data_IF_501142771417
#
_entry.id   IF_501142771417
#
_cell.length_a   1.000
_cell.length_b   1.000
_cell.length_c   1.000
_cell.angle_alpha   90.00
_cell.angle_beta   90.00
_cell.angle_gamma   90.00
#
_symmetry.space_group_name_H-M   'P 1'
#
loop_
_entity.id
_entity.type
_entity.pdbx_description
1 polymer ?
#
# COMPACT_ATOMS: atom_id res chain seq x y z
N UNK A 1 -5.76 35.16 -23.12
CA UNK A 1 -4.42 35.11 -23.12
C UNK A 1 -4.07 33.45 -22.96
N UNK A 2 -3.02 33.02 -22.36
CA UNK A 2 -2.87 31.45 -22.66
C UNK A 2 -0.98 31.63 -21.83
N UNK A 3 -1.48 30.81 -20.33
CA UNK A 3 -0.22 30.69 -19.69
C UNK A 3 0.32 29.55 -20.25
N UNK A 4 1.92 29.75 -20.51
CA UNK A 4 2.41 28.38 -20.74
C UNK A 4 3.98 28.68 -20.44
N UNK A 5 4.54 27.28 -20.33
CA UNK A 5 6.14 27.01 -19.87
C UNK A 5 6.76 26.14 -20.87
N UNK A 6 8.11 26.53 -21.20
CA UNK A 6 8.89 25.38 -22.18
C UNK A 6 8.64 24.33 -21.68
N UNK A 7 8.90 23.01 -22.26
CA UNK A 7 8.58 21.81 -22.01
C UNK A 7 7.02 21.45 -20.85
N UNK A 8 5.99 22.13 -20.56
CA UNK A 8 5.23 22.31 -19.80
C UNK A 8 5.63 22.55 -17.81
N UNK A 9 6.78 23.12 -17.90
CA UNK A 9 7.53 22.33 -16.68
C UNK A 9 6.61 23.53 -15.59
N UNK A 10 6.09 23.02 -14.46
CA UNK A 10 5.25 23.56 -13.14
C UNK A 10 5.03 22.25 -12.50
N UNK A 11 4.33 22.91 -10.97
CA UNK A 11 3.71 21.42 -10.25
C UNK A 11 2.97 21.01 -11.03
N UNK A 12 3.22 19.61 -10.10
CA UNK A 12 2.34 18.30 -10.53
C UNK A 12 2.19 17.88 -11.85
N UNK A 13 0.95 18.03 -12.77
CA UNK A 13 0.88 17.89 -13.99
C UNK A 13 1.76 18.85 -15.10
N UNK A 14 2.51 20.05 -14.58
CA UNK A 14 2.69 21.22 -15.04
C UNK A 14 1.82 21.66 -15.94
N UNK A 15 2.35 23.01 -16.56
CA UNK A 15 1.66 23.65 -17.21
C UNK A 15 1.48 23.33 -18.88
N UNK A 16 0.33 24.10 -19.33
CA UNK A 16 0.55 24.14 -21.09
C UNK A 16 2.27 24.28 -21.58
N UNK A 17 2.12 23.39 -22.53
CA UNK A 17 3.33 23.57 -23.19
C UNK A 17 3.39 24.21 -24.13
N UNK A 18 4.87 25.21 -23.92
CA UNK A 18 4.23 26.44 -25.13
C UNK A 18 4.83 25.82 -26.31
N UNK A 19 5.84 25.30 -26.57
CA UNK A 19 6.01 24.99 -27.84
C UNK A 19 4.79 23.63 -28.72
N UNK A 20 4.09 23.30 -28.01
CA UNK A 20 2.77 22.84 -28.31
C UNK A 20 1.49 23.76 -28.56
N UNK A 21 1.61 25.27 -28.18
CA UNK A 21 0.49 25.97 -27.76
C UNK A 21 0.75 26.68 -29.29
N UNK A 22 2.17 27.20 -29.16
CA UNK A 22 2.63 28.05 -30.41
C UNK A 22 2.63 27.77 -31.64
N UNK A 23 2.92 26.09 -31.94
CA UNK A 23 2.72 25.45 -33.15
C UNK A 23 1.22 25.46 -33.42
N UNK A 24 0.89 25.55 -32.35
CA UNK A 24 -1.01 25.26 -33.01
C UNK A 24 -1.53 26.34 -33.47
N UNK A 25 -1.05 27.59 -32.27
CA UNK A 25 -1.43 28.67 -33.11
C UNK A 25 -1.13 29.28 -34.35
N UNK A 26 0.36 29.03 -34.76
CA UNK A 26 1.12 28.95 -35.76
C UNK A 26 0.07 28.41 -37.14
N UNK A 27 0.03 27.20 -36.86
CA UNK A 27 -1.10 26.19 -37.82
C UNK A 27 -2.27 26.44 -38.00
N UNK A 28 -3.17 27.54 -36.82
CA UNK A 28 -4.27 27.93 -37.64
C UNK A 28 -4.06 29.23 -37.80
N UNK A 29 -2.69 29.87 -38.20
CA UNK A 29 -2.85 31.15 -38.52
C UNK A 29 -2.98 32.43 -37.52
N UNK A 30 -2.95 31.82 -36.22
CA UNK A 30 -3.71 33.27 -35.15
C UNK A 30 -2.18 33.83 -35.07
N UNK A 31 -0.96 33.65 -34.88
CA UNK A 31 0.20 33.86 -34.82
C UNK A 31 1.40 33.10 -35.88
N UNK A 32 2.67 34.07 -35.79
CA UNK A 32 3.89 33.34 -36.19
C UNK A 32 4.85 33.43 -35.36
N UNK A 33 5.00 32.50 -34.33
CA UNK A 33 6.30 32.39 -33.50
C UNK A 33 7.14 31.66 -34.21
N UNK A 34 8.46 32.10 -33.99
CA UNK A 34 9.74 31.35 -34.27
C UNK A 34 10.01 30.00 -33.90
N UNK A 35 9.76 28.97 -34.70
CA UNK A 35 9.32 27.33 -33.70
C UNK A 35 10.92 27.12 -33.35
N UNK A 36 11.94 27.30 -34.38
CA UNK A 36 13.39 27.36 -34.16
C UNK A 36 13.83 27.46 -32.92
N UNK A 37 13.72 29.03 -32.62
CA UNK A 37 13.65 29.88 -31.52
C UNK A 37 13.52 28.89 -30.29
N UNK A 38 12.31 28.69 -30.09
CA UNK A 38 11.86 27.51 -28.84
C UNK A 38 12.40 26.93 -28.94
N UNK A 39 12.75 25.78 -30.13
CA UNK A 39 13.55 24.68 -29.96
C UNK A 39 14.68 24.88 -29.36
N UNK A 40 15.53 25.84 -29.72
CA UNK A 40 17.25 26.43 -29.30
C UNK A 40 17.06 26.34 -28.07
N UNK A 41 16.34 27.56 -27.34
CA UNK A 41 16.00 27.56 -26.17
C UNK A 41 15.40 26.51 -25.23
N UNK A 42 14.93 25.28 -25.86
CA UNK A 42 14.62 23.92 -25.53
C UNK A 42 15.85 23.39 -24.86
N UNK A 43 16.59 22.76 -25.85
CA UNK A 43 18.15 22.04 -26.10
C UNK A 43 18.88 22.92 -24.93
N UNK A 44 18.44 24.20 -24.83
CA UNK A 44 19.87 25.15 -24.40
C UNK A 44 19.50 25.15 -22.58
N UNK A 45 18.46 25.13 -22.21
CA UNK A 45 17.75 25.68 -20.63
C UNK A 45 17.44 23.75 -20.33
N UNK A 46 16.62 23.57 -20.67
CA UNK A 46 15.95 23.09 -20.20
C UNK A 46 16.06 21.24 -19.90
N UNK A 47 17.18 20.90 -20.94
CA UNK A 47 17.65 19.51 -20.36
C UNK A 47 18.17 19.35 -19.08
N UNK A 48 18.37 20.15 -18.42
CA UNK A 48 18.91 19.93 -17.09
C UNK A 48 17.96 19.98 -15.96
N UNK A 49 16.90 20.96 -16.00
CA UNK A 49 15.51 20.93 -15.30
C UNK A 49 14.72 19.09 -15.58
N UNK A 50 14.69 18.96 -16.95
CA UNK A 50 14.28 17.56 -17.43
C UNK A 50 14.80 16.10 -16.30
N UNK A 51 16.44 16.21 -16.20
CA UNK A 51 17.19 15.41 -15.76
C UNK A 51 16.85 15.16 -14.14
N UNK A 52 16.76 16.64 -13.47
CA UNK A 52 16.86 16.44 -12.18
C UNK A 52 15.22 16.69 -11.47
N UNK A 53 14.50 17.18 -12.55
CA UNK A 53 12.68 17.61 -11.82
C UNK A 53 11.95 16.89 -12.75
N UNK A 54 10.82 16.35 -11.90
CA UNK A 54 9.94 15.53 -12.52
C UNK A 54 8.36 16.64 -12.60
N UNK A 55 7.70 16.62 -13.79
CA UNK A 55 6.72 17.04 -14.05
C UNK A 55 5.83 16.28 -15.11
N UNK A 56 4.83 16.82 -15.42
CA UNK A 56 4.08 16.25 -16.43
C UNK A 56 2.63 15.16 -16.46
N UNK A 57 2.36 14.92 -17.40
CA UNK A 57 1.03 14.11 -16.93
C UNK A 57 1.49 12.90 -16.26
N UNK A 58 0.34 12.53 -15.42
CA UNK A 58 0.18 11.58 -13.92
C UNK A 58 -1.45 11.47 -13.78
N UNK A 59 -1.59 10.27 -13.62
CA UNK A 59 -3.33 9.86 -13.70
C UNK A 59 -3.39 10.90 -11.88
N UNK A 60 -3.01 10.80 -10.74
CA UNK A 60 -3.41 11.25 -10.05
C UNK A 60 -3.78 12.95 -9.93
N UNK A 61 -2.82 13.47 -10.66
CA UNK A 61 -3.09 15.35 -11.25
C UNK A 61 -4.07 14.99 -12.02
N UNK A 62 -4.32 13.88 -13.62
CA UNK A 62 -5.62 14.11 -14.30
C UNK A 62 -6.86 14.10 -13.49
N UNK A 63 -6.65 12.99 -12.40
CA UNK A 63 -7.98 13.77 -11.12
C UNK A 63 -7.91 14.54 -10.93
N UNK A 64 -7.42 15.24 -10.12
CA UNK A 64 -7.45 16.47 -9.81
C UNK A 64 -7.92 17.31 -10.70
N UNK A 65 -7.56 17.76 -11.77
CA UNK A 65 -8.24 18.41 -13.22
C UNK A 65 -9.56 18.26 -13.33
N UNK A 66 -9.63 17.00 -13.53
CA UNK A 66 -11.05 16.32 -13.76
C UNK A 66 -12.57 16.57 -12.45
N UNK A 67 -11.92 16.84 -11.51
CA UNK A 67 -13.05 17.01 -10.16
C UNK A 67 -12.41 18.86 -10.26
N UNK A 68 -11.69 19.71 -10.80
CA UNK A 68 -11.46 20.80 -10.42
C UNK A 68 -10.44 21.04 -8.95
N UNK A 69 -9.87 20.19 -8.50
CA UNK A 69 -9.36 19.65 -6.85
C UNK A 69 -7.91 20.62 -6.96
N UNK A 70 -7.67 20.69 -5.85
CA UNK A 70 -6.68 21.88 -5.56
C UNK A 70 -5.57 20.72 -5.33
N UNK A 71 -4.24 20.86 -6.17
CA UNK A 71 -3.15 19.96 -6.56
C UNK A 71 -2.71 19.50 -4.96
N UNK A 72 -2.63 20.36 -4.24
CA UNK A 72 -1.81 20.23 -2.81
C UNK A 72 -3.04 18.95 -2.21
N UNK A 73 -4.51 18.47 -2.51
CA UNK A 73 -5.06 17.28 -2.21
C UNK A 73 -4.47 16.44 -2.71
N UNK A 74 -4.32 16.48 -3.63
CA UNK A 74 -3.50 15.07 -4.31
C UNK A 74 -2.10 14.89 -4.01
N UNK A 75 -1.39 15.76 -4.02
CA UNK A 75 0.00 16.24 -3.53
C UNK A 75 0.00 15.61 -1.92
N UNK A 76 -1.07 15.63 -1.03
CA UNK A 76 -1.02 15.45 0.48
C UNK A 76 -1.28 13.51 0.50
N UNK A 77 -2.53 13.12 -0.58
CA UNK A 77 -2.52 11.95 -0.27
C UNK A 77 -1.44 10.94 -0.99
N UNK A 78 -0.67 11.59 -2.09
CA UNK A 78 0.54 10.35 -2.77
C UNK A 78 1.59 10.46 -1.56
N UNK A 79 1.58 11.88 -1.11
CA UNK A 79 2.75 11.69 -0.03
C UNK A 79 2.77 10.96 1.36
N UNK A 80 1.25 11.44 1.58
CA UNK A 80 0.99 10.57 3.11
C UNK A 80 0.72 9.67 3.07
N UNK A 81 -0.52 8.81 1.85
CA UNK A 81 -1.51 7.41 1.97
C UNK A 81 -0.83 7.14 0.67
N UNK A 82 -1.44 5.34 0.89
CA UNK A 82 -1.36 4.24 -0.03
C UNK A 82 -2.30 4.36 -1.51
N UNK A 83 -2.27 5.52 -1.81
CA UNK A 83 -4.15 5.63 -2.20
C UNK A 83 -3.85 5.46 -3.79
N UNK A 84 -4.71 4.17 -4.34
CA UNK A 84 -4.74 4.04 -5.62
C UNK A 84 -6.03 4.85 -6.63
N UNK A 85 -5.67 5.18 -7.62
CA UNK A 85 -6.79 5.71 -8.16
C UNK A 85 -8.13 5.47 -8.60
N UNK A 86 -8.71 4.59 -7.78
CA UNK A 86 -10.14 4.72 -7.42
C UNK A 86 -10.33 5.26 -6.30
N UNK A 87 -9.14 5.13 -4.90
CA UNK A 87 -9.53 5.59 -3.97
C UNK A 87 -9.45 7.28 -3.73
N UNK A 88 -8.58 7.28 -4.52
CA UNK A 88 -8.26 9.12 -4.79
C UNK A 88 -9.74 9.58 -5.46
N UNK A 89 -10.16 9.06 -6.69
CA UNK A 89 -11.54 9.37 -7.08
C UNK A 89 -12.62 9.60 -5.91
N UNK A 90 -12.86 8.49 -4.97
CA UNK A 90 -13.55 8.37 -3.73
C UNK A 90 -13.40 9.23 -3.19
N UNK A 91 -12.30 9.95 -2.64
CA UNK A 91 -11.93 10.78 -1.42
C UNK A 91 -12.30 12.25 -2.10
N UNK A 92 -11.71 12.62 -3.25
CA UNK A 92 -12.06 13.60 -4.09
C UNK A 92 -13.51 13.58 -4.39
N UNK A 93 -13.99 12.43 -4.47
CA UNK A 93 -15.60 12.94 -4.87
C UNK A 93 -16.86 12.97 -3.45
N UNK A 94 -16.26 12.69 -2.33
CA UNK A 94 -16.72 12.81 -0.91
C UNK A 94 -16.48 14.14 -0.11
N UNK A 95 -15.61 15.32 -1.46
CA UNK A 95 -15.23 16.55 -0.85
C UNK A 95 -16.68 17.20 -1.29
N UNK A 96 -17.09 18.21 -0.69
CA UNK A 96 -18.12 19.46 -1.53
C UNK A 96 -16.95 20.20 -2.81
N UNK A 97 -17.96 20.51 -3.99
CA UNK A 97 -17.09 21.58 -4.89
C UNK A 97 -15.98 22.64 -4.32
N UNK A 98 -16.54 23.25 -3.17
CA UNK A 98 -16.01 24.38 -2.28
C UNK A 98 -14.76 23.75 -1.20
N UNK A 99 -14.47 22.78 -1.37
CA UNK A 99 -13.81 21.74 -0.35
C UNK A 99 -12.58 21.20 -1.47
N UNK A 100 -13.10 21.11 -2.40
CA UNK A 100 -11.98 20.33 -3.30
C UNK A 100 -11.02 21.91 -3.60
N UNK A 101 -11.37 23.53 -4.00
CA UNK A 101 -10.59 23.86 -4.28
C UNK A 101 -9.67 24.78 -3.20
N UNK A 102 -10.37 23.85 -2.27
CA UNK A 102 -9.75 24.49 -1.26
C UNK A 102 -8.40 23.39 -0.52
N UNK A 103 -7.39 23.57 0.32
CA UNK A 103 -6.81 22.46 0.95
C UNK A 103 -6.97 22.53 2.19
N UNK A 104 -7.42 21.44 3.17
CA UNK A 104 -7.76 21.10 4.48
C UNK A 104 -6.98 19.57 4.96
N UNK A 105 -6.04 19.68 5.41
CA UNK A 105 -5.65 18.07 5.60
C UNK A 105 -5.84 16.85 6.73
N UNK A 106 -6.81 18.05 7.48
CA UNK A 106 -7.52 17.49 8.72
C UNK A 106 -8.68 17.02 8.24
N UNK A 107 -9.71 17.82 7.30
CA UNK A 107 -10.65 17.32 6.41
C UNK A 107 -10.38 16.15 5.23
N UNK A 108 -8.92 16.00 4.54
CA UNK A 108 -8.79 15.03 3.89
C UNK A 108 -8.14 14.48 4.68
N UNK A 109 -8.02 13.68 5.40
CA UNK A 109 -7.32 12.81 6.43
C UNK A 109 -8.77 11.92 6.93
N UNK A 110 -9.50 12.76 7.38
CA UNK A 110 -11.08 12.37 7.72
C UNK A 110 -11.59 11.41 6.04
N UNK A 111 -11.61 12.23 5.17
CA UNK A 111 -12.31 11.63 3.90
C UNK A 111 -11.22 10.44 3.80
N UNK A 112 -10.25 10.19 3.83
CA UNK A 112 -9.02 9.11 3.41
C UNK A 112 -10.00 8.07 4.74
N UNK A 113 -9.86 8.29 5.76
CA UNK A 113 -10.38 7.29 7.02
C UNK A 113 -11.49 6.70 6.44
N UNK A 114 -12.57 7.76 5.96
CA UNK A 114 -14.01 7.30 6.08
C UNK A 114 -14.13 6.23 4.48
N UNK A 115 -13.23 6.66 3.69
CA UNK A 115 -13.11 6.01 2.78
C UNK A 115 -12.56 4.13 2.67
N UNK A 116 -11.66 4.38 3.49
CA UNK A 116 -11.39 2.87 4.02
C UNK A 116 -11.98 2.53 4.74
N UNK A 117 -12.95 2.61 5.57
CA UNK A 117 -14.05 2.45 6.74
C UNK A 117 -15.41 1.71 6.01
N UNK A 118 -15.28 1.07 5.07
CA UNK A 118 -16.45 0.40 4.82
C UNK A 118 -16.86 -0.69 5.96
N UNK A 119 -17.99 0.31 6.87
CA UNK A 119 -18.76 -0.57 7.66
C UNK A 119 -19.34 -1.88 7.47
N UNK A 120 -19.19 -3.55 7.62
CA UNK A 120 -19.55 -4.70 7.49
C UNK A 120 -19.88 -5.04 8.70
N UNK A 121 -21.07 -6.37 8.26
CA UNK A 121 -21.18 -7.16 9.89
C UNK A 121 -20.16 -8.18 9.33
N UNK A 122 -19.61 -8.48 10.49
CA UNK A 122 -18.57 -9.39 10.46
C UNK A 122 -18.76 -10.43 11.51
N UNK A 123 -19.81 -10.51 12.73
CA UNK A 123 -19.53 -11.13 13.50
C UNK A 123 -19.92 -12.78 13.29
N UNK A 124 -20.32 -12.85 12.50
CA UNK A 124 -20.08 -14.15 12.01
C UNK A 124 -19.12 -14.89 11.70
N UNK A 125 -18.46 -14.15 10.77
CA UNK A 125 -16.70 -14.42 10.61
C UNK A 125 -15.95 -14.67 11.44
N UNK A 126 -15.98 -13.35 12.37
CA UNK A 126 -14.89 -13.58 13.57
C UNK A 126 -15.01 -15.21 14.64
N UNK A 127 -16.45 -14.73 14.45
CA UNK A 127 -16.80 -16.29 15.62
C UNK A 127 -16.31 -17.15 14.52
N UNK A 128 -16.52 -17.55 13.77
CA UNK A 128 -15.69 -18.62 12.50
C UNK A 128 -14.52 -18.83 12.72
N UNK A 129 -13.66 -17.68 12.65
CA UNK A 129 -12.26 -17.81 12.80
C UNK A 129 -11.52 -17.91 14.04
N UNK A 130 -12.50 -17.46 14.91
CA UNK A 130 -11.77 -17.45 16.79
C UNK A 130 -12.16 -18.96 16.55
N UNK A 131 -13.30 -19.87 16.12
CA UNK A 131 -13.12 -21.44 16.32
C UNK A 131 -12.27 -21.89 15.71
N UNK A 132 -11.72 -21.56 14.62
CA UNK A 132 -11.23 -22.05 13.69
C UNK A 132 -9.38 -22.13 14.18
N UNK A 133 -9.06 -20.80 14.86
CA UNK A 133 -7.52 -20.09 15.28
C UNK A 133 -7.63 -20.59 16.33
N UNK A 134 -8.57 -19.99 17.61
CA UNK A 134 -8.19 -19.77 19.33
C UNK A 134 -7.34 -21.17 19.85
N UNK A 135 -6.76 -21.05 20.35
CA UNK A 135 -5.60 -21.78 21.01
C UNK A 135 -5.40 -22.82 19.93
N UNK A 136 -4.72 -22.48 18.57
CA UNK A 136 -3.91 -23.26 17.83
C UNK A 136 -2.42 -21.59 17.50
N UNK A 137 -1.36 -22.31 17.51
CA UNK A 137 -0.32 -22.05 17.12
C UNK A 137 -0.62 -21.17 15.72
N UNK A 138 0.11 -20.25 15.27
CA UNK A 138 -0.57 -19.66 13.86
C UNK A 138 0.72 -19.68 13.40
N UNK A 139 1.70 -19.66 12.02
CA UNK A 139 2.91 -19.11 11.47
C UNK A 139 2.44 -18.05 10.38
N UNK A 140 3.05 -16.71 10.49
CA UNK A 140 2.60 -16.14 9.52
C UNK A 140 3.47 -15.92 8.86
N UNK A 141 3.65 -16.00 7.18
CA UNK A 141 4.13 -16.22 5.85
C UNK A 141 3.85 -14.59 5.78
N UNK A 142 5.07 -13.45 6.25
CA UNK A 142 5.51 -12.06 5.44
C UNK A 142 5.93 -12.56 4.40
N UNK A 143 5.76 -11.02 3.17
CA UNK A 143 6.70 -11.39 2.16
C UNK A 143 8.59 -10.50 2.07
N UNK A 144 8.65 -10.64 2.87
CA UNK A 144 10.13 -10.81 3.15
C UNK A 144 10.74 -11.54 2.79
N UNK A 145 11.84 -11.56 2.09
CA UNK A 145 13.01 -11.94 1.39
C UNK A 145 13.41 -13.77 2.32
N UNK A 146 13.45 -13.38 3.56
CA UNK A 146 13.84 -14.96 4.56
C UNK A 146 12.44 -15.57 4.16
N UNK A 147 11.58 -15.42 4.32
CA UNK A 147 10.29 -16.43 3.65
C UNK A 147 10.97 -17.29 2.37
N UNK A 148 11.19 -16.90 1.51
CA UNK A 148 11.82 -17.35 0.76
C UNK A 148 13.45 -18.45 1.26
N UNK A 149 14.49 -17.66 1.47
CA UNK A 149 15.51 -18.09 1.45
C UNK A 149 15.63 -19.55 2.63
N UNK A 150 14.69 -19.07 3.50
CA UNK A 150 14.47 -20.52 4.40
C UNK A 150 13.27 -21.33 4.51
N UNK A 151 12.52 -21.12 3.49
CA UNK A 151 11.47 -21.92 3.46
C UNK A 151 10.96 -23.41 3.92
N UNK A 152 12.89 -24.25 3.63
CA UNK A 152 12.92 -25.43 4.10
C UNK A 152 12.62 -25.60 5.64
N UNK A 153 13.41 -24.66 6.52
CA UNK A 153 13.17 -24.81 8.17
C UNK A 153 12.05 -24.20 8.43
N UNK A 154 11.52 -23.65 8.16
CA UNK A 154 9.90 -23.27 8.07
C UNK A 154 8.86 -24.31 7.84
N UNK A 155 9.09 -24.52 6.40
CA UNK A 155 8.13 -26.03 6.76
C UNK A 155 8.23 -27.14 7.61
N UNK A 156 9.39 -27.30 7.69
CA UNK A 156 9.56 -28.46 9.06
C UNK A 156 9.19 -27.97 9.68
N UNK A 157 9.16 -26.67 10.48
CA UNK A 157 8.50 -26.17 11.83
C UNK A 157 7.31 -26.05 11.52
N UNK A 158 6.68 -25.94 11.00
CA UNK A 158 5.20 -26.16 10.33
C UNK A 158 4.74 -27.53 10.69
N UNK A 159 5.50 -28.39 9.56
CA UNK A 159 4.96 -29.92 9.88
C UNK A 159 4.95 -30.30 11.51
N UNK A 160 6.25 -29.73 12.58
CA UNK A 160 6.54 -30.17 13.57
C UNK A 160 5.07 -29.97 14.45
N UNK A 161 4.64 -28.92 14.39
CA UNK A 161 4.30 -27.80 15.21
C UNK A 161 2.17 -28.14 14.88
N UNK A 162 2.10 -28.19 13.44
CA UNK A 162 0.52 -28.89 12.86
C UNK A 162 0.28 -27.48 13.03
N UNK A 163 0.75 -26.44 12.72
CA UNK A 163 0.62 -25.01 13.04
C UNK A 163 -0.38 -24.66 11.69
N UNK A 164 -1.61 -23.44 11.92
CA UNK A 164 -2.05 -23.05 10.79
C UNK A 164 -1.22 -22.08 10.32
N UNK A 165 -1.19 -22.05 8.81
CA UNK A 165 -0.17 -21.00 8.06
C UNK A 165 -0.93 -19.94 7.26
N UNK A 166 -0.63 -18.37 7.60
CA UNK A 166 -1.40 -17.94 6.89
C UNK A 166 -0.37 -16.79 5.95
N UNK A 167 -0.77 -16.70 4.98
CA UNK A 167 -0.07 -15.88 4.19
C UNK A 167 -0.15 -14.09 4.31
N UNK A 168 0.53 -13.37 4.26
CA UNK A 168 0.05 -11.57 4.15
C UNK A 168 0.57 -11.23 3.87
N UNK A 169 -0.78 -10.39 2.75
CA UNK A 169 -0.55 -9.68 1.50
C UNK A 169 0.22 -10.16 0.82
N UNK A 170 0.51 -11.92 0.29
CA UNK A 170 1.68 -12.21 -0.99
C UNK A 170 0.96 -13.37 -0.79
N UNK A 171 1.39 -14.56 -1.96
CA UNK A 171 0.75 -15.89 -2.03
C UNK A 171 3.34 -16.04 -2.66
N UNK A 172 3.51 -16.78 -1.35
CA UNK A 172 4.77 -17.65 -1.69
C UNK A 172 4.39 -19.03 -2.34
N UNK A 173 4.93 -19.67 -3.46
CA UNK A 173 4.70 -20.48 -3.86
C UNK A 173 5.64 -21.97 -3.17
N UNK A 174 6.29 -21.69 -2.18
CA UNK A 174 7.53 -22.83 -1.48
C UNK A 174 5.78 -23.17 -0.38
N UNK A 175 4.88 -22.58 -0.10
CA UNK A 175 3.64 -22.82 1.19
C UNK A 175 2.87 -23.26 0.72
N UNK A 176 1.98 -24.09 1.39
CA UNK A 176 0.56 -24.10 1.37
C UNK A 176 0.00 -23.32 2.21
N UNK A 177 -0.90 -22.63 2.20
CA UNK A 177 -1.16 -21.49 2.81
C UNK A 177 -3.31 -22.22 3.22
N UNK A 178 -3.45 -22.11 4.51
CA UNK A 178 -4.89 -22.65 5.17
C UNK A 178 -5.38 -21.05 4.66
N UNK A 179 -5.02 -20.07 5.41
CA UNK A 179 -5.49 -18.47 5.06
C UNK A 179 -4.70 -17.78 4.15
N UNK A 180 -5.54 -16.93 3.47
CA UNK A 180 -4.23 -15.82 2.87
C UNK A 180 -5.25 -14.27 3.49
N UNK A 181 -4.50 -13.70 4.40
CA UNK A 181 -4.68 -12.34 5.09
C UNK A 181 -4.37 -10.98 3.92
N UNK A 182 -5.71 -10.65 3.69
CA UNK A 182 -4.88 -9.46 2.58
C UNK A 182 -5.73 -7.88 2.97
N UNK A 183 -5.03 -7.03 3.17
CA UNK A 183 -5.61 -5.19 3.52
C UNK A 183 -5.32 -4.32 2.42
N UNK A 184 -5.48 -4.91 1.33
CA UNK A 184 -5.36 -3.99 0.34
C UNK A 184 -5.91 -4.59 -1.23
N UNK A 185 -6.46 -3.64 -1.99
CA UNK A 185 -6.74 -3.84 -3.48
C UNK A 185 -5.63 -4.54 -4.59
N UNK A 186 -4.66 -3.68 -4.32
CA UNK A 186 -3.37 -3.67 -5.40
C UNK A 186 -2.97 -5.05 -4.71
N UNK A 187 -2.25 -5.61 -3.69
CA UNK A 187 -2.08 -6.79 -2.96
C UNK A 187 -3.13 -7.92 -3.91
N UNK A 188 -4.66 -7.64 -3.82
CA UNK A 188 -5.19 -8.77 -4.08
C UNK A 188 -5.43 -9.33 -5.59
N UNK A 189 -5.16 -7.70 -5.75
CA UNK A 189 -5.26 -8.19 -8.13
C UNK A 189 -3.94 -8.57 -8.35
N UNK A 190 -3.15 -8.30 -7.57
CA UNK A 190 -1.43 -8.96 -7.87
C UNK A 190 -1.65 -10.66 -7.59
N UNK A 191 -2.01 -11.10 -6.29
CA UNK A 191 -2.59 -12.30 -5.79
C UNK A 191 -3.20 -12.95 -7.00
N UNK A 192 -4.59 -12.50 -7.36
CA UNK A 192 -5.07 -13.25 -8.32
C UNK A 192 -5.02 -13.59 -9.81
N UNK A 193 -4.04 -12.58 -10.17
CA UNK A 193 -3.70 -12.22 -11.47
C UNK A 193 -2.21 -13.07 -11.44
N UNK A 194 -1.40 -13.10 -10.52
CA UNK A 194 -0.15 -14.01 -10.64
C UNK A 194 -0.35 -15.10 -10.25
N UNK A 195 -1.28 -15.75 -8.98
CA UNK A 195 -1.42 -17.11 -8.34
C UNK A 195 -2.84 -17.67 -8.83
N UNK A 196 -3.63 -17.75 -9.82
CA UNK A 196 -4.93 -17.54 -10.20
C UNK A 196 -4.92 -19.07 -9.39
N UNK A 197 -4.59 -19.77 -9.08
CA UNK A 197 -4.84 -21.31 -9.12
C UNK A 197 -4.74 -21.53 -7.55
N UNK A 198 -3.51 -21.19 -7.24
CA UNK A 198 -3.06 -20.93 -5.23
C UNK A 198 -3.97 -19.93 -4.47
N UNK A 199 -4.54 -18.78 -5.16
CA UNK A 199 -5.78 -17.91 -5.22
C UNK A 199 -7.11 -18.34 -4.86
N UNK A 200 -7.43 -19.05 -6.13
CA UNK A 200 -8.92 -19.97 -5.70
C UNK A 200 -8.67 -21.14 -5.03
N UNK A 201 -7.68 -21.52 -4.37
CA UNK A 201 -8.06 -22.52 -3.52
C UNK A 201 -7.88 -22.37 -2.06
N UNK A 202 -7.20 -21.10 -1.61
CA UNK A 202 -7.32 -21.04 -0.50
C UNK A 202 -8.27 -19.80 0.51
N UNK A 203 -8.75 -19.88 1.13
CA UNK A 203 -9.91 -19.26 2.36
C UNK A 203 -8.93 -17.84 2.26
N UNK A 204 -9.54 -16.98 1.48
CA UNK A 204 -9.19 -15.59 2.09
C UNK A 204 -9.69 -15.02 3.44
N UNK A 205 -8.77 -13.93 4.35
CA UNK A 205 -9.48 -13.31 5.04
C UNK A 205 -8.72 -11.79 4.54
N UNK A 206 -10.29 -10.98 4.21
CA UNK A 206 -10.05 -9.40 3.59
C UNK A 206 -10.54 -8.83 4.52
N UNK A 207 -9.82 -7.38 4.76
CA UNK A 207 -10.52 -6.01 5.15
C UNK A 207 -10.90 -5.64 4.54
N UNK A 208 -12.28 -4.87 5.23
CA UNK A 208 -13.34 -4.26 4.41
C UNK A 208 -13.03 -3.17 3.69
N UNK A 209 -11.88 -2.56 3.74
CA UNK A 209 -11.24 -1.42 2.72
C UNK A 209 -11.04 -1.93 1.46
N UNK A 210 -11.30 -3.13 0.91
CA UNK A 210 -10.64 -4.08 0.23
C UNK A 210 -12.43 -3.92 -0.68
N UNK A 211 -12.42 -3.37 -2.19
CA UNK A 211 -13.97 -3.66 -2.53
C UNK A 211 -13.84 -4.20 -4.05
N UNK A 212 -14.05 -5.37 -3.38
CA UNK A 212 -14.53 -6.75 -4.77
C UNK A 212 -15.96 -6.95 -4.47
N UNK A 213 -16.46 -7.94 -5.30
CA UNK A 213 -17.86 -8.92 -5.06
C UNK A 213 -16.88 -10.03 -3.98
N UNK A 214 -18.12 -10.25 -2.69
CA UNK A 214 -17.30 -11.38 -1.90
C UNK A 214 -17.39 -12.68 -3.22
N UNK A 215 -16.86 -13.52 -2.53
CA UNK A 215 -16.49 -15.00 -3.28
C UNK A 215 -16.91 -15.73 -2.29
N UNK A 216 -16.91 -17.02 -2.97
CA UNK A 216 -17.44 -18.25 -1.36
C UNK A 216 -16.17 -18.03 -0.91
N UNK A 217 -15.49 -18.28 -0.86
CA UNK A 217 -13.81 -18.20 -0.01
C UNK A 217 -13.34 -17.23 0.79
N UNK A 218 -14.50 -16.08 0.71
CA UNK A 218 -13.93 -15.03 1.29
C UNK A 218 -14.34 -14.63 2.55
N UNK A 219 -13.55 -14.31 3.46
CA UNK A 219 -14.18 -14.09 4.85
C UNK A 219 -13.96 -12.53 4.81
N UNK A 220 -14.87 -11.70 5.19
CA UNK A 220 -14.40 -9.92 5.78
C UNK A 220 -14.52 -9.85 6.53
N UNK A 221 -13.39 -9.21 6.71
CA UNK A 221 -13.25 -8.88 8.77
C UNK A 221 -13.12 -6.98 8.55
N UNK A 222 -14.36 -6.22 9.35
CA UNK A 222 -14.11 -4.82 9.45
C UNK A 222 -12.68 -4.42 9.79
N UNK A 223 -12.37 -3.33 8.73
CA UNK A 223 -10.95 -2.72 9.17
C UNK A 223 -11.04 -1.97 10.16
N UNK A 224 -11.75 -1.43 10.83
CA UNK A 224 -11.67 -0.65 12.00
C UNK A 224 -11.36 -1.70 13.47
N UNK A 225 -11.95 -2.99 13.02
CA UNK A 225 -11.08 -4.03 14.37
C UNK A 225 -9.34 -4.25 14.34
N UNK A 226 -8.63 -3.71 12.97
CA UNK A 226 -7.29 -4.45 13.45
C UNK A 226 -7.11 -2.68 13.27
N UNK A 227 -7.10 -1.47 12.54
CA UNK A 227 -6.45 -0.42 12.77
C UNK A 227 -5.92 0.19 13.47
N UNK A 228 -5.10 0.86 14.10
CA UNK A 228 -4.31 1.87 14.76
C UNK A 228 -4.20 2.72 14.46
N UNK A 229 -4.35 3.72 15.29
CA UNK A 229 -3.78 5.60 14.34
C UNK A 229 -2.77 5.76 15.71
N UNK A 230 -2.39 6.82 15.13
CA UNK A 230 -0.79 7.23 16.16
C UNK A 230 0.67 7.24 15.22
N UNK A 231 0.09 6.75 14.25
CA UNK A 231 1.38 6.30 13.06
C UNK A 231 0.79 7.04 11.77
N UNK A 232 2.08 7.33 11.00
CA UNK A 232 2.11 7.96 9.76
C UNK A 232 1.84 7.03 8.52
N UNK A 233 2.70 5.58 8.65
CA UNK A 233 1.88 4.40 8.07
C UNK A 233 1.85 2.94 8.82
N UNK A 234 0.20 3.66 9.58
CA UNK A 234 -0.51 2.46 10.22
C UNK A 234 -0.83 1.56 9.88
N UNK A 235 -0.95 1.16 8.56
CA UNK A 235 -1.44 0.05 7.80
C UNK A 235 -0.55 -1.14 7.40
N UNK A 236 0.67 -1.56 8.25
CA UNK A 236 1.54 -2.24 8.63
C UNK A 236 0.51 -3.79 8.20
N UNK A 237 0.75 -4.70 7.76
CA UNK A 237 -0.03 -6.09 7.32
C UNK A 237 0.19 -7.04 8.25
N UNK A 238 0.87 -7.11 8.57
CA UNK A 238 1.76 -7.82 10.36
C UNK A 238 0.89 -7.72 10.98
N UNK A 239 1.63 -6.09 11.52
CA UNK A 239 0.86 -5.69 12.38
C UNK A 239 -0.97 -5.88 12.70
N UNK A 240 -1.29 -5.39 11.64
CA UNK A 240 -3.20 -5.64 11.57
C UNK A 240 -3.62 -7.02 11.66
N UNK A 241 -2.69 -8.07 10.83
CA UNK A 241 -2.97 -9.69 11.53
C UNK A 241 -2.59 -9.83 12.79
N UNK A 242 -1.49 -9.79 13.49
CA UNK A 242 -1.43 -9.87 14.97
C UNK A 242 -2.88 -9.29 15.93
N UNK A 243 -3.07 -7.75 15.46
CA UNK A 243 -4.40 -7.47 15.98
C UNK A 243 -5.55 -8.47 16.23
N UNK A 244 -5.84 -8.82 14.97
CA UNK A 244 -6.57 -9.60 14.39
C UNK A 244 -6.59 -10.94 14.73
N UNK A 245 -5.49 -11.76 14.97
CA UNK A 245 -5.28 -12.91 15.84
C UNK A 245 -5.86 -12.98 17.78
N UNK A 246 -4.89 -11.69 18.07
CA UNK A 246 -5.27 -11.57 19.55
C UNK A 246 -6.45 -11.08 19.99
N UNK A 247 -7.62 -10.29 19.05
CA UNK A 247 -8.85 -10.66 19.21
C UNK A 247 -9.80 -11.91 18.84
N UNK A 248 -8.89 -12.92 18.09
CA UNK A 248 -9.43 -14.46 17.97
C UNK A 248 -8.84 -15.03 19.05
N UNK A 249 -8.18 -14.46 19.54
CA UNK A 249 -7.68 -15.74 21.40
C UNK A 249 -6.67 -16.12 21.00
N UNK A 250 -5.91 -15.87 19.97
CA UNK A 250 -4.26 -16.96 19.39
C UNK A 250 -3.36 -16.68 20.28
N UNK A 251 -2.76 -17.66 21.21
CA UNK A 251 -1.93 -17.38 21.66
C UNK A 251 -0.42 -17.35 21.68
N UNK A 252 -0.50 -18.33 20.39
CA UNK A 252 1.27 -18.40 20.16
C UNK A 252 0.96 -17.97 18.49
N UNK A 253 2.00 -16.74 17.89
CA UNK A 253 2.35 -17.21 16.57
C UNK A 253 3.72 -16.60 16.48
N UNK A 254 3.78 -17.13 15.42
CA UNK A 254 5.32 -17.48 14.85
C UNK A 254 5.40 -16.82 13.63
N UNK A 255 6.63 -15.90 13.47
CA UNK A 255 6.79 -14.81 12.17
C UNK A 255 7.94 -15.47 11.38
N UNK A 256 7.26 -15.26 10.36
CA UNK A 256 8.52 -15.87 8.92
C UNK A 256 8.41 -14.31 7.96
N UNK A 257 9.56 -14.06 7.28
CA UNK A 257 9.75 -13.01 6.47
C UNK A 257 9.26 -11.93 6.73
N UNK A 258 9.08 -11.47 8.08
CA UNK A 258 9.35 -10.21 8.36
C UNK A 258 10.27 -9.53 8.87
N UNK A 259 11.35 -9.39 7.97
CA UNK A 259 12.56 -8.68 7.71
C UNK A 259 13.09 -7.37 8.19
N UNK A 260 11.55 -6.50 7.29
CA UNK A 260 12.00 -4.88 7.58
C UNK A 260 12.70 -4.77 6.07
N UNK A 261 12.26 -3.35 5.65
CA UNK A 261 12.69 -3.16 4.19
C UNK A 261 14.35 -2.36 4.51
N UNK A 262 14.87 -2.70 3.38
CA UNK A 262 16.61 -2.04 2.87
C UNK A 262 16.34 -1.21 1.65
N UNK A 263 17.52 -0.60 1.60
CA UNK A 263 17.68 0.61 0.37
C UNK A 263 17.12 0.32 -0.88
N UNK A 264 17.08 -0.94 -1.33
CA UNK A 264 16.31 -0.96 -2.24
C UNK A 264 15.05 -2.02 -2.45
N UNK A 265 13.83 -1.20 -2.71
CA UNK A 265 12.61 -1.45 -2.82
C UNK A 265 12.69 -3.38 -3.47
N UNK A 266 12.91 -3.39 -4.59
CA UNK A 266 13.43 -5.40 -5.11
C UNK A 266 13.98 -5.92 -4.32
N UNK A 267 14.86 -5.95 -3.04
CA UNK A 267 15.60 -6.17 -2.31
C UNK A 267 14.75 -6.61 -0.98
N UNK A 268 13.87 -6.17 -0.40
CA UNK A 268 13.12 -6.25 0.79
C UNK A 268 12.11 -7.64 0.10
N UNK A 269 11.55 -7.80 -0.76
CA UNK A 269 10.33 -8.59 -0.69
C UNK A 269 11.04 -10.39 -1.77
N UNK A 270 10.60 -11.28 -1.22
CA UNK A 270 10.77 -12.77 -2.01
C UNK A 270 10.33 -12.40 -3.17
N UNK A 271 9.09 -11.85 -3.44
CA UNK A 271 8.98 -11.81 -5.25
C UNK A 271 9.18 -10.39 -5.25
N UNK A 272 9.65 -10.01 -5.87
CA UNK A 272 10.48 -8.80 -6.79
C UNK A 272 9.84 -8.06 -7.95
N UNK A 273 8.72 -8.60 -8.09
CA UNK A 273 7.78 -8.22 -8.93
C UNK A 273 6.46 -7.87 -7.64
N UNK A 274 6.90 -7.84 -6.76
CA UNK A 274 5.22 -8.11 -5.46
C UNK A 274 5.02 -5.94 -5.02
N UNK A 275 4.09 -5.89 -5.66
CA UNK A 275 3.96 -4.49 -5.93
C UNK A 275 3.94 -3.93 -4.74
N UNK A 276 4.33 -2.07 -4.18
CA UNK A 276 4.15 -1.77 -3.66
C UNK A 276 3.58 -0.78 -3.70
N UNK A 277 3.27 0.07 -2.32
CA UNK A 277 3.01 1.54 -2.69
C UNK A 277 3.70 2.53 -1.18
N UNK A 278 5.22 1.79 -1.03
CA UNK A 278 5.83 1.99 0.02
C UNK A 278 6.59 3.33 -0.79
N UNK A 279 7.12 4.97 -0.24
CA UNK A 279 7.63 5.35 -0.56
C UNK A 279 9.35 4.89 -0.70
N UNK A 280 9.80 5.18 -2.23
CA UNK A 280 11.45 4.55 -2.53
C UNK A 280 12.66 4.69 -1.58
N UNK A 281 12.27 5.77 -0.74
CA UNK A 281 13.67 6.62 -0.12
C UNK A 281 13.16 6.55 1.81
N UNK A 282 12.50 6.62 2.10
CA UNK A 282 11.91 6.71 3.77
C UNK A 282 12.18 5.25 4.55
N UNK A 283 12.71 4.21 3.83
CA UNK A 283 12.81 2.71 4.53
C UNK A 283 13.25 3.05 6.11
N UNK A 284 14.09 3.65 6.35
CA UNK A 284 14.79 4.10 7.74
C UNK A 284 13.65 4.53 8.68
N UNK A 285 13.14 5.61 8.12
CA UNK A 285 11.63 6.21 8.86
C UNK A 285 10.40 5.55 8.85
N UNK A 286 10.25 4.25 7.92
CA UNK A 286 9.21 3.15 7.86
C UNK A 286 9.71 2.12 8.64
N UNK A 287 10.80 1.28 8.95
CA UNK A 287 11.54 1.04 9.48
C UNK A 287 11.22 0.92 11.48
N UNK A 288 11.57 2.56 11.65
CA UNK A 288 11.23 2.92 13.11
C UNK A 288 9.97 3.23 13.38
N UNK A 289 9.14 3.24 12.36
CA UNK A 289 7.19 3.44 12.47
C UNK A 289 6.69 1.75 12.72
N UNK A 290 7.40 0.80 11.91
CA UNK A 290 6.96 -0.94 12.24
C UNK A 290 7.09 -1.10 13.52
N UNK A 291 8.56 -0.78 14.00
CA UNK A 291 9.33 -1.17 15.17
C UNK A 291 8.67 -0.91 16.38
N UNK A 292 8.21 0.64 16.31
CA UNK A 292 6.94 0.93 17.31
C UNK A 292 5.99 0.42 17.05
N UNK A 293 5.43 0.21 16.13
CA UNK A 293 3.60 -0.27 16.14
C UNK A 293 4.07 -1.78 17.10
N UNK A 294 4.92 -2.30 16.63
CA UNK A 294 5.47 -3.81 17.04
C UNK A 294 5.38 -4.10 18.27
N UNK A 295 6.47 -2.76 19.05
CA UNK A 295 6.58 -2.58 20.59
C UNK A 295 5.05 -2.24 21.27
N UNK A 296 4.79 -1.48 20.78
CA UNK A 296 3.25 -1.31 20.82
C UNK A 296 2.01 -2.12 21.90
N UNK A 297 2.16 -3.27 20.10
CA UNK A 297 1.39 -4.43 19.84
C UNK A 297 1.70 -4.75 21.50
N UNK A 298 3.05 -5.27 21.41
CA UNK A 298 3.51 -6.74 22.21
C UNK A 298 3.10 -6.02 24.24
N UNK A 299 3.35 -5.08 24.12
CA UNK A 299 2.76 -4.15 25.02
C UNK A 299 1.68 -3.80 25.53
N UNK A 300 0.50 -4.41 25.14
CA UNK A 300 -1.13 -4.64 25.23
C UNK A 300 -1.12 -5.91 24.80
N UNK A 301 -0.89 -6.61 24.69
CA UNK A 301 -0.87 -8.16 24.31
C UNK A 301 -0.16 -9.11 24.71
N UNK A 302 -1.08 -10.10 25.31
CA UNK A 302 -0.32 -11.89 25.99
C UNK A 302 0.26 -12.38 24.94
N UNK A 303 0.13 -11.94 23.76
CA UNK A 303 0.06 -13.35 22.67
C UNK A 303 1.94 -13.42 22.53
N UNK A 304 2.41 -15.12 22.70
CA UNK A 304 3.46 -15.50 22.44
C UNK A 304 3.70 -15.19 20.86
N UNK A 305 4.78 -14.13 21.11
CA UNK A 305 5.43 -14.04 19.49
C UNK A 305 6.94 -14.11 19.29
N UNK A 306 7.12 -15.53 18.31
CA UNK A 306 8.56 -16.17 18.19
C UNK A 306 8.79 -15.45 16.36
N UNK A 307 10.33 -15.68 16.43
CA UNK A 307 10.82 -15.31 14.76
C UNK A 307 11.73 -16.72 14.27
N UNK A 308 10.72 -17.29 13.29
CA UNK A 308 11.45 -18.00 12.60
C UNK A 308 12.70 -17.96 11.38
N UNK A 309 12.80 -16.66 11.20
CA UNK A 309 13.39 -15.62 10.33
C UNK A 309 14.15 -14.45 10.82
N UNK A 310 15.66 -14.09 10.56
CA UNK A 310 16.19 -12.74 10.57
C UNK A 310 15.29 -11.92 10.39
N UNK A 311 15.47 -11.05 11.64
CA UNK A 311 14.25 -9.82 11.69
C UNK A 311 15.34 -8.84 12.24
N UNK A 312 14.87 -7.15 11.80
CA UNK A 312 14.90 -6.14 12.43
C UNK A 312 14.72 -5.90 14.00
N UNK A 313 13.46 -6.42 13.73
CA UNK A 313 12.50 -6.18 14.75
C UNK A 313 12.35 -7.14 15.80
N UNK A 314 13.36 -8.21 15.59
CA UNK A 314 13.53 -8.97 16.71
C UNK A 314 14.58 -8.40 17.89
N UNK A 315 14.37 -8.24 18.55
CA UNK A 315 15.20 -7.63 20.10
C UNK A 315 15.41 -9.24 21.19
N UNK A 316 16.09 -10.28 20.77
CA UNK A 316 16.30 -10.64 21.18
C UNK A 316 15.50 -11.56 22.33
N UNK A 317 13.95 -11.41 22.21
CA UNK A 317 13.16 -12.49 22.79
C UNK A 317 12.72 -13.86 22.22
N UNK A 318 13.63 -15.09 22.72
CA UNK A 318 13.88 -16.10 22.35
C UNK A 318 13.94 -16.59 20.78
N UNK A 319 14.72 -16.81 19.91
CA UNK A 319 14.75 -17.56 19.08
C UNK A 319 14.34 -19.22 19.46
N UNK A 320 13.32 -19.51 18.76
CA UNK A 320 13.13 -21.15 19.55
C UNK A 320 14.29 -22.29 18.10
#
# INVERSE_FOLDING_TARGET
IVDASLCGMGRGAGNATTELVANYLNLKQYCNYDMNQIMDAIDMYMQYFQENYTWGYSTPYFIAGMYCCHVNNIAYLLKNHRTNALDMRNIIESLSPEERRKYDYDLLEEKYLENQNRIVDDDAVMEQLEHALANREVVLIAPGKTSSTDWKQITEYIQKTNAIVIGINAINPNYTFDYLYLMNTVRYNYAKEVYPKQFGEVQKILLSNIKTSPEEKEMIVNFNRVIKRGWKHFDNAVINALRLLDKLHVQKVSLAGFDGFKHKYNESYADAALPTLNPDNKWDELNEEINDMFQNFKASSNMKIAFLTESIFDHGEQTI
#
